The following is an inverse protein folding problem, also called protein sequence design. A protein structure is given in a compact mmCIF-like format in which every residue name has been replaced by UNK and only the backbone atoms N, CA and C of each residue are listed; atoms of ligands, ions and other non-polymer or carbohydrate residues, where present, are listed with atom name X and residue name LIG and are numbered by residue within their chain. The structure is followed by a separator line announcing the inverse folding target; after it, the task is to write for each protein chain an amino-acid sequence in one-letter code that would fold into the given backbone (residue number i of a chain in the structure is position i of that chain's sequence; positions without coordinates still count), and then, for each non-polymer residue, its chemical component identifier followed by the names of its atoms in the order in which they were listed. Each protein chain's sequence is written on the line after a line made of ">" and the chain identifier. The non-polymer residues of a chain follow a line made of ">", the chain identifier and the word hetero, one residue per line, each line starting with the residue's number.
data_IF_695767722118
#
_entry.id   IF_695767722118
#
_cell.length_a   1.000
_cell.length_b   1.000
_cell.length_c   1.000
_cell.angle_alpha   90.00
_cell.angle_beta   90.00
_cell.angle_gamma   90.00
#
_symmetry.space_group_name_H-M   'P 1'
#
loop_
_entity.id
_entity.type
_entity.pdbx_description
1 polymer ?
#
# COMPACT_ATOMS: atom_id res chain seq x y z
N UNK A 1 18.38 -1.62 21.25
CA UNK A 1 16.83 -1.25 20.88
C UNK A 1 16.42 -0.25 21.80
N UNK A 2 16.75 1.26 20.88
CA UNK A 2 15.66 2.18 21.23
C UNK A 2 14.35 2.08 21.31
N UNK A 3 13.87 2.20 22.57
CA UNK A 3 11.98 2.57 22.90
C UNK A 3 11.52 4.24 22.29
N UNK A 4 10.84 3.64 21.00
CA UNK A 4 10.42 5.01 20.51
C UNK A 4 9.34 5.62 21.24
N UNK A 5 9.50 6.45 22.05
CA UNK A 5 8.62 7.11 23.04
C UNK A 5 7.53 7.96 22.08
N UNK A 6 6.11 7.52 21.74
CA UNK A 6 4.83 8.11 21.43
C UNK A 6 4.56 9.27 22.46
N UNK A 7 4.92 10.79 21.92
CA UNK A 7 4.65 11.66 22.49
C UNK A 7 3.09 11.48 23.20
N UNK A 8 2.64 11.86 24.04
CA UNK A 8 1.27 12.40 24.67
C UNK A 8 0.44 12.98 23.96
N UNK A 9 -0.77 13.08 23.76
CA UNK A 9 -2.21 13.66 23.45
C UNK A 9 -2.47 15.10 23.65
N UNK A 10 -2.71 15.97 22.63
CA UNK A 10 -2.89 17.41 23.42
C UNK A 10 -3.96 18.14 22.47
N UNK A 11 -4.34 18.95 22.93
CA UNK A 11 -5.71 19.54 22.74
C UNK A 11 -5.25 20.43 21.52
N UNK A 12 -5.87 20.88 20.43
CA UNK A 12 -5.72 21.09 19.22
C UNK A 12 -6.14 23.36 19.36
N UNK A 13 -4.98 23.30 18.30
CA UNK A 13 -5.40 24.90 17.59
C UNK A 13 -5.70 24.87 15.81
N UNK A 14 -6.95 25.88 15.58
CA UNK A 14 -7.05 25.84 14.59
C UNK A 14 -6.16 25.72 13.33
N UNK A 15 -4.59 26.11 13.61
CA UNK A 15 -3.59 25.80 13.13
C UNK A 15 -3.22 24.53 12.47
N UNK A 16 -3.48 24.01 13.73
CA UNK A 16 -2.86 21.69 13.62
C UNK A 16 -3.89 21.60 12.78
N UNK A 17 -4.71 22.24 11.78
CA UNK A 17 -5.39 21.02 10.93
C UNK A 17 -5.34 21.09 9.56
N UNK A 18 -4.26 22.52 9.25
CA UNK A 18 -4.10 22.39 7.54
C UNK A 18 -2.96 21.64 7.04
N UNK A 19 -3.43 20.95 5.82
CA UNK A 19 -2.59 20.29 5.14
C UNK A 19 -1.83 20.85 3.72
N UNK A 20 -0.63 20.78 3.66
CA UNK A 20 0.26 20.07 4.15
C UNK A 20 1.17 20.58 5.32
N UNK A 21 1.25 19.19 6.64
CA UNK A 21 1.17 19.51 7.99
C UNK A 21 2.71 20.81 8.46
N UNK A 22 2.11 21.90 8.49
CA UNK A 22 3.69 22.70 9.20
C UNK A 22 4.52 21.99 10.39
N UNK A 23 4.26 21.03 10.51
CA UNK A 23 4.95 20.45 11.74
C UNK A 23 5.16 18.91 11.67
N UNK A 24 6.41 18.05 10.94
CA UNK A 24 6.60 16.96 10.34
C UNK A 24 7.79 16.00 10.91
N UNK A 25 8.26 15.17 10.70
CA UNK A 25 9.29 14.43 10.75
C UNK A 25 10.20 14.86 9.56
N UNK A 26 11.51 14.21 9.26
CA UNK A 26 12.38 14.28 8.31
C UNK A 26 11.39 13.55 7.34
N UNK A 27 11.44 13.81 5.82
CA UNK A 27 10.98 12.56 5.01
C UNK A 27 11.71 11.48 4.46
N UNK A 28 11.42 10.41 4.26
CA UNK A 28 11.87 8.79 3.96
C UNK A 28 11.41 8.20 2.62
N UNK A 29 12.19 8.40 1.76
CA UNK A 29 11.94 7.56 0.08
C UNK A 29 11.15 6.73 0.92
N UNK A 30 10.08 5.76 0.00
CA UNK A 30 9.71 4.71 0.31
C UNK A 30 9.84 3.72 -0.90
N UNK A 31 10.77 3.89 -1.57
CA UNK A 31 10.95 3.56 -3.02
C UNK A 31 11.45 4.15 -4.17
N UNK A 32 11.91 3.74 -5.28
CA UNK A 32 12.48 4.57 -6.64
C UNK A 32 11.02 5.22 -7.19
N UNK A 33 9.51 4.35 -6.96
CA UNK A 33 8.18 5.01 -7.93
C UNK A 33 7.63 6.59 -7.29
N UNK A 34 8.93 7.58 -7.04
CA UNK A 34 8.36 8.89 -6.25
C UNK A 34 7.68 9.00 -4.43
N UNK A 35 7.46 7.54 -4.40
CA UNK A 35 6.76 7.60 -2.81
C UNK A 35 7.44 8.11 -1.87
N UNK A 36 6.84 8.49 -0.81
CA UNK A 36 7.81 9.04 0.63
C UNK A 36 6.84 9.26 1.67
N UNK A 37 7.42 9.27 2.72
CA UNK A 37 6.63 8.87 4.18
C UNK A 37 7.42 10.24 5.32
N UNK A 38 6.22 10.42 6.03
CA UNK A 38 6.79 10.60 7.53
C UNK A 38 5.67 10.94 8.22
N UNK A 39 6.25 11.55 9.02
CA UNK A 39 5.44 11.74 10.59
C UNK A 39 4.54 13.23 11.03
N UNK A 40 3.51 13.30 11.35
CA UNK A 40 2.89 14.13 11.73
C UNK A 40 2.29 13.97 12.89
N UNK A 41 1.79 15.04 13.27
CA UNK A 41 0.12 14.49 14.27
C UNK A 41 -1.25 15.32 13.59
N UNK A 42 -1.92 14.50 13.43
CA UNK A 42 -3.07 14.18 13.12
C UNK A 42 -4.26 14.47 14.08
N UNK A 43 -5.08 14.95 13.79
CA UNK A 43 -6.32 14.70 14.63
C UNK A 43 -6.94 13.35 14.42
N UNK A 44 -7.40 12.62 15.60
CA UNK A 44 -8.10 11.31 15.98
C UNK A 44 -9.12 11.57 15.43
N UNK A 45 -9.91 10.70 14.36
CA UNK A 45 -11.31 10.95 14.31
C UNK A 45 -12.14 10.33 15.45
N UNK A 46 -11.53 9.16 16.04
CA UNK A 46 -12.55 9.11 17.24
C UNK A 46 -12.39 10.35 18.48
N UNK A 47 -11.43 10.38 18.98
CA UNK A 47 -10.82 11.08 20.12
C UNK A 47 -10.95 12.71 20.19
N UNK A 48 -11.06 13.03 18.73
CA UNK A 48 -10.59 14.57 18.37
C UNK A 48 -9.45 14.84 18.56
N UNK A 49 -8.34 14.29 19.63
CA UNK A 49 -6.70 14.94 20.13
C UNK A 49 -6.08 14.67 19.00
N UNK A 50 -4.73 15.30 19.14
CA UNK A 50 -3.68 15.08 18.32
C UNK A 50 -3.17 13.74 19.15
N UNK A 51 -2.91 13.29 17.23
CA UNK A 51 -2.03 11.77 17.92
C UNK A 51 -1.06 11.43 16.14
N UNK A 52 0.30 10.96 16.82
CA UNK A 52 1.07 10.87 15.85
C UNK A 52 0.84 9.93 14.39
N UNK A 53 0.80 10.44 13.18
CA UNK A 53 0.22 9.20 12.37
C UNK A 53 1.83 8.88 11.28
N UNK A 54 1.68 7.90 10.44
CA UNK A 54 2.39 8.11 9.18
C UNK A 54 1.76 8.81 8.00
N UNK A 55 2.17 9.67 7.53
CA UNK A 55 1.08 10.28 5.89
C UNK A 55 2.08 9.31 4.72
N UNK A 56 1.76 8.60 4.08
CA UNK A 56 2.15 8.92 2.33
C UNK A 56 1.93 10.01 1.56
N UNK A 57 3.06 9.86 0.61
CA UNK A 57 3.05 11.39 -0.22
C UNK A 57 3.62 11.23 -1.55
N UNK A 58 3.19 11.88 -2.35
CA UNK A 58 3.88 11.71 -4.07
C UNK A 58 5.63 12.52 -3.71
N UNK A 59 6.21 12.45 -4.34
CA UNK A 59 7.49 13.28 -4.91
C UNK A 59 7.35 14.36 -5.83
N UNK A 60 7.59 15.36 -5.80
CA UNK A 60 8.42 16.40 -4.85
C UNK A 60 7.47 17.11 -3.65
N UNK A 61 6.40 16.55 -3.89
CA UNK A 61 5.34 17.66 -3.06
C UNK A 61 4.77 16.77 -2.03
N UNK A 62 4.82 17.34 -0.40
CA UNK A 62 4.08 17.28 0.63
C UNK A 62 2.31 16.99 0.44
N UNK A 63 2.28 18.10 -0.06
CA UNK A 63 0.43 18.74 -0.41
C UNK A 63 -0.02 17.27 -1.79
N UNK A 64 0.58 16.52 -2.14
CA UNK A 64 -0.15 15.46 -3.00
C UNK A 64 -0.43 13.83 -2.01
N UNK A 65 -1.21 14.12 -0.78
CA UNK A 65 -1.32 13.00 0.15
C UNK A 65 -2.12 12.20 -0.73
N UNK A 66 -1.39 10.56 -0.24
CA UNK A 66 -2.27 9.35 -0.21
C UNK A 66 -2.92 9.37 0.58
N UNK A 67 -2.20 8.96 1.86
CA UNK A 67 -3.37 8.74 2.98
C UNK A 67 -1.93 8.76 4.12
N UNK A 68 -2.65 9.02 4.97
CA UNK A 68 -2.40 8.63 6.47
C UNK A 68 -2.95 7.72 7.44
N UNK A 69 -2.27 6.93 8.42
CA UNK A 69 -2.82 5.99 9.37
C UNK A 69 -1.95 6.43 10.76
N UNK A 70 -2.53 6.37 11.57
CA UNK A 70 -2.78 5.96 12.91
C UNK A 70 -2.16 4.74 13.70
N UNK A 71 -0.94 4.95 14.63
CA UNK A 71 -0.44 3.59 15.12
C UNK A 71 -1.24 2.47 14.94
N UNK A 72 -2.37 2.50 15.50
CA UNK A 72 -3.47 1.25 15.10
C UNK A 72 -4.20 0.50 14.01
N UNK A 73 -3.98 1.30 13.34
CA UNK A 73 -4.62 1.13 12.25
C UNK A 73 -3.42 0.79 11.33
N UNK A 74 -1.47 0.95 11.40
CA UNK A 74 -0.76 0.72 10.77
C UNK A 74 -0.57 -1.00 11.42
N UNK A 75 -0.83 -0.87 12.48
CA UNK A 75 -0.71 -2.49 13.25
C UNK A 75 -1.68 -3.50 12.57
N UNK A 76 -3.06 -2.72 12.22
CA UNK A 76 -3.74 -3.79 11.49
C UNK A 76 -3.36 -4.20 10.55
N UNK A 77 -3.19 -3.36 9.47
CA UNK A 77 -2.69 -3.38 8.30
C UNK A 77 -1.00 -3.74 8.18
N UNK A 78 -0.04 -3.96 9.25
CA UNK A 78 0.88 -5.54 9.72
C UNK A 78 0.19 -6.60 9.75
N UNK A 79 -0.56 -6.94 10.41
CA UNK A 79 -1.88 -8.08 10.53
C UNK A 79 -2.61 -8.69 9.23
N UNK A 80 -3.03 -7.56 8.99
CA UNK A 80 -3.57 -8.04 7.16
C UNK A 80 -2.80 -8.04 6.20
N UNK A 81 -1.10 -8.10 6.23
CA UNK A 81 -0.60 -7.85 4.89
C UNK A 81 -0.05 -9.24 4.18
N UNK A 82 0.17 -10.16 5.30
CA UNK A 82 0.91 -11.55 4.71
C UNK A 82 -0.91 -12.66 4.31
N UNK A 83 -2.06 -11.97 4.67
CA UNK A 83 -3.41 -12.35 4.07
C UNK A 83 -3.37 -11.92 2.85
N UNK A 84 -2.83 -10.20 2.14
CA UNK A 84 -3.58 -9.64 1.37
C UNK A 84 -2.25 -10.16 0.35
N UNK A 85 -1.22 -10.63 0.76
CA UNK A 85 -0.04 -11.21 0.14
C UNK A 85 0.01 -12.70 -0.85
N UNK A 86 -0.83 -13.63 0.40
CA UNK A 86 -1.57 -15.25 -0.29
C UNK A 86 -2.13 -14.74 -1.17
N UNK A 87 -3.07 -13.70 -1.00
CA UNK A 87 -4.30 -13.38 -1.94
C UNK A 87 -3.44 -13.25 -3.69
N UNK A 88 -2.60 -12.31 -3.50
CA UNK A 88 -2.25 -11.71 -4.68
C UNK A 88 -1.53 -13.13 -5.44
N UNK A 89 -0.55 -13.98 -4.55
CA UNK A 89 0.02 -15.18 -4.99
C UNK A 89 -1.07 -16.08 -5.55
N UNK A 90 -2.40 -16.28 -4.84
CA UNK A 90 -3.12 -17.61 -5.13
C UNK A 90 -3.80 -17.19 -6.57
N UNK A 91 -3.78 -15.58 -6.50
CA UNK A 91 -4.41 -14.97 -8.18
C UNK A 91 -3.33 -15.22 -9.09
N UNK A 92 -1.85 -15.08 -9.15
CA UNK A 92 -1.16 -15.50 -9.80
C UNK A 92 -0.91 -16.64 -10.64
N UNK A 93 -0.52 -17.61 -9.47
CA UNK A 93 -0.83 -19.22 -9.90
C UNK A 93 -2.49 -19.80 -10.56
N UNK A 94 -3.39 -18.88 -10.42
CA UNK A 94 -4.81 -19.00 -11.40
C UNK A 94 -4.70 -18.50 -12.83
N UNK A 95 -3.91 -17.67 -12.90
CA UNK A 95 -3.46 -16.80 -14.17
C UNK A 95 -2.60 -17.80 -14.92
N UNK A 96 -1.52 -18.13 -14.49
CA UNK A 96 -0.58 -18.89 -15.30
C UNK A 96 -1.19 -20.34 -15.47
N UNK A 97 -1.97 -21.21 -14.23
CA UNK A 97 -2.47 -21.83 -15.08
C UNK A 97 -3.75 -21.79 -16.12
N UNK A 98 -4.38 -20.68 -16.06
CA UNK A 98 -5.26 -20.38 -17.23
C UNK A 98 -4.55 -20.22 -18.67
N UNK A 99 -3.63 -19.53 -18.64
CA UNK A 99 -2.73 -19.37 -19.88
C UNK A 99 -1.94 -21.12 -20.51
N UNK A 100 -1.69 -21.86 -19.31
CA UNK A 100 -1.60 -23.10 -19.49
C UNK A 100 -2.68 -23.92 -19.97
N UNK A 101 -3.50 -23.88 -20.00
CA UNK A 101 -4.62 -24.49 -20.43
C UNK A 101 -5.19 -23.92 -21.88
N UNK A 102 -5.25 -22.56 -21.79
CA UNK A 102 -5.09 -22.28 -23.25
C UNK A 102 -4.12 -23.25 -24.19
N UNK A 103 -2.51 -22.25 -23.70
CA UNK A 103 -1.88 -23.17 -24.99
C UNK A 103 -2.43 -24.69 -25.35
N UNK A 104 -2.23 -25.25 -24.02
CA UNK A 104 -2.61 -26.81 -24.17
C UNK A 104 -3.64 -27.09 -25.22
N UNK A 105 -4.67 -26.14 -25.12
CA UNK A 105 -5.60 -26.41 -26.39
C UNK A 105 -5.83 -26.02 -27.44
N UNK A 106 -4.26 -24.96 -27.63
CA UNK A 106 -4.17 -24.27 -28.87
C UNK A 106 -3.09 -25.38 -29.76
N UNK A 107 -2.43 -25.78 -28.75
CA UNK A 107 -1.22 -27.05 -29.45
C UNK A 107 -2.13 -28.29 -29.42
N UNK A 108 -3.25 -28.92 -29.38
CA UNK A 108 -4.32 -29.60 -29.47
C UNK A 108 -4.89 -29.28 -30.52
N UNK A 109 -5.57 -28.08 -31.31
CA UNK A 109 -5.79 -27.58 -31.92
C UNK A 109 -5.28 -27.51 -33.55
N UNK A 110 -3.58 -27.69 -33.29
CA UNK A 110 -2.86 -26.68 -34.15
C UNK A 110 -2.47 -28.38 -34.85
N UNK A 111 -2.47 -29.53 -33.92
CA UNK A 111 -2.17 -30.76 -34.33
C UNK A 111 -3.04 -31.55 -35.18
N UNK A 112 -4.89 -31.41 -34.49
CA UNK A 112 -5.18 -31.67 -35.41
C UNK A 112 -5.43 -31.63 -37.00
N UNK A 113 -5.40 -30.01 -36.66
CA UNK A 113 -5.22 -29.01 -38.22
C UNK A 113 -4.47 -29.75 -39.26
N UNK A 114 -2.97 -30.31 -38.82
CA UNK A 114 -1.51 -30.56 -39.21
C UNK A 114 -1.97 -32.14 -39.80
N UNK A 115 -3.05 -33.15 -38.62
CA UNK A 115 -2.74 -33.97 -39.44
C UNK A 115 -4.60 -34.19 -40.28
N UNK A 116 -4.86 -33.23 -40.44
CA UNK A 116 -5.97 -33.53 -41.33
C UNK A 116 -5.41 -32.75 -42.86
N UNK A 117 -4.47 -31.99 -42.82
CA UNK A 117 -3.94 -31.62 -44.51
C UNK A 117 -2.68 -32.41 -45.33
N UNK A 118 -3.14 -33.92 -44.95
CA UNK A 118 -2.10 -34.71 -45.40
C UNK A 118 -3.12 -36.26 -46.27
N UNK A 119 -4.06 -35.63 -46.95
CA UNK A 119 -4.85 -36.76 -47.55
C UNK A 119 -5.38 -35.88 -48.80
#
# INVERSE_FOLDING_TARGET
>A
MGAVRFAARRRLSKRDFYWPPPKHTGVIPLGTDGKQAFVFHGKSEESGLLEPQVAVTLKPSLASKLFSLTAEELGEVEKLAPRISSYFELYAAQVAEHDRRVQRDQMRSDLFTLSMGHS
#
